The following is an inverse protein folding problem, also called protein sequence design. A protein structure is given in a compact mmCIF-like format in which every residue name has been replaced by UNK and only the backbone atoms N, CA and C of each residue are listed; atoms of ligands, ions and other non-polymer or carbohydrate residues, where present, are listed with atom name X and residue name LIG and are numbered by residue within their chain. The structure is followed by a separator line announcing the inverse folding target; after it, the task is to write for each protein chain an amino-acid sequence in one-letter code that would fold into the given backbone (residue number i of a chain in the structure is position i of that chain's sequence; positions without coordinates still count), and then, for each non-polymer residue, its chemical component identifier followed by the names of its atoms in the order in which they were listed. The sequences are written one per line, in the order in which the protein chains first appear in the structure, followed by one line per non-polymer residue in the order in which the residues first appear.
data_IF_476929901543
#
_entry.id   IF_476929901543
#
_cell.length_a   1.000
_cell.length_b   1.000
_cell.length_c   1.000
_cell.angle_alpha   90.00
_cell.angle_beta   90.00
_cell.angle_gamma   90.00
#
_symmetry.space_group_name_H-M   'P 1'
#
loop_
_entity.id
_entity.type
_entity.pdbx_description
1 polymer ?
#
# COMPACT_ATOMS: atom_id res chain seq x y z
N UNK A 1 38.34 13.22 45.58
CA UNK A 1 37.19 13.74 44.72
C UNK A 1 36.72 12.46 44.36
N UNK A 2 35.16 12.72 45.26
CA UNK A 2 34.17 11.94 45.00
C UNK A 2 33.43 11.91 43.45
N UNK A 3 32.57 11.22 42.95
CA UNK A 3 31.50 12.09 41.82
C UNK A 3 32.61 10.92 40.21
N UNK A 4 32.17 10.08 39.46
CA UNK A 4 30.45 10.35 39.03
C UNK A 4 30.16 8.42 39.02
N UNK A 5 29.04 8.14 39.52
CA UNK A 5 28.47 7.01 38.45
C UNK A 5 27.76 7.87 37.56
N UNK A 6 27.35 6.49 36.35
CA UNK A 6 26.40 6.69 35.65
C UNK A 6 26.18 5.36 34.76
N UNK A 7 25.20 4.26 35.21
CA UNK A 7 25.14 3.36 34.56
C UNK A 7 23.92 3.54 33.72
N UNK A 8 23.92 2.57 32.65
CA UNK A 8 22.75 2.95 31.32
C UNK A 8 22.68 2.24 30.79
N UNK A 9 22.67 0.92 30.39
CA UNK A 9 22.56 -0.01 29.37
C UNK A 9 21.55 0.79 28.50
N UNK A 10 22.55 0.81 27.27
CA UNK A 10 22.23 0.93 25.78
C UNK A 10 21.66 -0.16 24.88
N UNK A 11 20.65 -0.94 25.02
CA UNK A 11 20.44 -1.93 24.75
C UNK A 11 19.72 -1.09 23.02
N UNK A 12 20.30 -0.62 22.56
CA UNK A 12 19.95 -0.19 21.26
C UNK A 12 19.36 -1.69 20.45
N UNK A 13 18.35 -2.75 21.34
CA UNK A 13 17.76 -3.32 20.19
C UNK A 13 16.28 -2.40 19.99
N UNK A 14 16.76 -1.67 18.74
CA UNK A 14 15.44 -1.62 18.41
C UNK A 14 14.38 -2.58 17.95
N UNK A 15 13.61 -3.01 19.31
CA UNK A 15 12.52 -3.94 19.08
C UNK A 15 11.47 -2.69 18.83
N UNK A 16 11.05 -2.95 17.35
CA UNK A 16 9.39 -2.68 17.40
C UNK A 16 8.87 -3.11 18.01
N UNK A 17 8.17 -2.81 19.37
CA UNK A 17 7.29 -2.58 19.81
C UNK A 17 6.11 -3.50 19.38
N UNK A 18 4.94 -4.51 19.28
CA UNK A 18 4.28 -5.14 18.30
C UNK A 18 3.10 -4.28 18.93
N UNK A 19 2.78 -2.78 17.75
CA UNK A 19 1.94 -2.80 18.11
C UNK A 19 1.07 -3.41 16.61
N UNK A 20 0.73 -4.45 16.19
CA UNK A 20 0.13 -5.32 15.01
C UNK A 20 -0.82 -4.23 14.46
N UNK A 21 0.10 -3.64 13.40
CA UNK A 21 -0.59 -2.71 12.25
C UNK A 21 -1.55 -3.40 12.02
N UNK A 22 -2.72 -2.39 11.67
CA UNK A 22 -3.75 -2.59 10.99
C UNK A 22 -3.16 -3.12 9.86
N UNK A 23 -3.99 -3.98 8.86
CA UNK A 23 -3.48 -4.77 7.54
C UNK A 23 -3.06 -3.11 6.68
N UNK A 24 -3.63 -2.38 6.86
CA UNK A 24 -3.13 -1.29 5.64
C UNK A 24 -2.19 -0.39 6.32
N UNK A 25 -1.62 -0.63 7.31
CA UNK A 25 -0.42 -0.39 8.02
C UNK A 25 1.04 -1.14 7.47
N UNK A 26 0.87 -2.15 8.23
CA UNK A 26 1.70 -3.05 7.55
C UNK A 26 2.08 -3.18 5.58
N UNK A 27 0.75 -3.55 5.40
CA UNK A 27 1.03 -2.97 3.43
C UNK A 27 1.40 -1.56 3.22
N UNK A 28 1.12 -0.91 3.61
CA UNK A 28 1.60 0.64 3.43
C UNK A 28 3.29 0.18 3.77
N UNK A 29 4.00 0.05 5.04
CA UNK A 29 5.46 -0.26 5.27
C UNK A 29 6.02 -0.88 4.43
N UNK A 30 4.95 -1.82 3.68
CA UNK A 30 6.35 -2.85 2.67
C UNK A 30 6.47 -1.77 1.23
N UNK A 31 5.52 -0.94 1.01
CA UNK A 31 5.33 -0.05 -0.62
C UNK A 31 6.90 0.04 -1.09
N UNK A 32 8.03 0.39 -0.47
CA UNK A 32 8.83 1.20 -0.62
C UNK A 32 9.87 0.18 -1.21
N UNK A 33 9.79 -1.23 -0.64
CA UNK A 33 10.62 -2.26 -1.24
C UNK A 33 9.52 -3.66 -2.10
N UNK A 34 8.66 -3.17 -2.47
CA UNK A 34 8.03 -3.68 -3.29
C UNK A 34 8.22 -4.10 -4.25
N UNK A 35 7.60 -5.24 -4.97
CA UNK A 35 7.87 -5.58 -6.55
C UNK A 35 6.79 -5.24 -7.48
N UNK A 36 6.84 -3.73 -8.23
CA UNK A 36 6.38 -2.97 -9.00
C UNK A 36 5.97 -4.19 -10.33
N UNK A 37 6.93 -5.00 -10.38
CA UNK A 37 6.41 -5.56 -11.63
C UNK A 37 5.65 -6.85 -11.68
N UNK A 38 5.72 -7.35 -10.74
CA UNK A 38 4.53 -8.21 -9.91
C UNK A 38 2.65 -7.52 -9.95
N UNK A 39 3.42 -6.23 -9.61
CA UNK A 39 2.26 -5.32 -9.16
C UNK A 39 1.09 -5.19 -10.66
N UNK A 40 2.19 -4.71 -11.75
CA UNK A 40 1.34 -4.58 -13.27
C UNK A 40 0.98 -6.17 -13.54
N UNK A 41 1.51 -6.91 -13.00
CA UNK A 41 0.75 -8.33 -13.80
C UNK A 41 -0.83 -8.58 -13.19
N UNK A 42 -0.51 -8.07 -11.38
CA UNK A 42 -1.88 -8.34 -10.29
C UNK A 42 -2.74 -7.23 -11.02
N UNK A 43 -2.03 -5.54 -11.73
CA UNK A 43 -2.90 -4.71 -11.57
C UNK A 43 -4.29 -5.10 -13.23
N UNK A 44 -3.56 -5.48 -13.96
CA UNK A 44 -4.07 -5.66 -15.24
C UNK A 44 -4.87 -7.15 -15.12
N UNK A 45 -4.55 -7.96 -14.45
CA UNK A 45 -5.89 -8.98 -14.11
C UNK A 45 -6.55 -8.90 -12.80
N UNK A 46 -6.67 -7.83 -12.27
CA UNK A 46 -7.57 -7.40 -11.24
C UNK A 46 -7.94 -6.01 -11.25
N UNK A 47 -7.57 -5.22 -11.79
CA UNK A 47 -7.76 -4.03 -12.01
C UNK A 47 -8.22 -3.19 -12.61
N UNK A 48 -7.19 -3.26 -13.87
CA UNK A 48 -7.00 -2.65 -15.24
C UNK A 48 -8.16 -3.23 -16.17
N UNK A 49 -8.77 -3.71 -15.88
CA UNK A 49 -9.97 -3.89 -16.66
C UNK A 49 -11.62 -2.42 -16.94
N UNK A 50 -11.83 -2.10 -17.83
CA UNK A 50 -12.63 -1.13 -18.48
C UNK A 50 -13.84 -0.91 -17.81
N UNK A 51 -13.89 -2.33 -17.06
CA UNK A 51 -15.23 -2.03 -15.75
C UNK A 51 -14.56 -1.53 -14.78
N UNK A 52 -13.34 -1.39 -14.23
CA UNK A 52 -12.57 -0.92 -12.95
C UNK A 52 -12.15 0.43 -13.73
N UNK A 53 -10.65 0.53 -13.43
CA UNK A 53 -9.97 1.36 -14.06
C UNK A 53 -9.14 1.50 -15.36
N UNK A 54 -9.32 0.17 -16.12
CA UNK A 54 -8.94 0.34 -17.34
C UNK A 54 -7.31 0.43 -17.85
N UNK A 55 -7.00 -0.27 -18.83
CA UNK A 55 -5.43 -0.24 -18.67
C UNK A 55 -4.45 0.86 -17.91
N UNK A 56 -4.77 1.72 -18.64
CA UNK A 56 -4.37 3.23 -18.34
C UNK A 56 -4.53 3.58 -16.65
N UNK A 57 -5.50 2.96 -15.90
CA UNK A 57 -5.77 3.85 -15.28
C UNK A 57 -7.02 4.86 -14.81
N UNK A 58 -7.21 5.57 -16.16
CA UNK A 58 -8.46 6.34 -16.49
C UNK A 58 -9.14 6.38 -17.41
N UNK A 59 -9.46 5.19 -17.99
CA UNK A 59 -9.66 4.57 -18.93
C UNK A 59 -10.86 3.10 -18.70
N UNK A 60 -10.99 3.09 -17.61
CA UNK A 60 -12.22 2.38 -17.15
C UNK A 60 -13.37 2.86 -16.78
N UNK A 61 -14.09 2.14 -15.65
CA UNK A 61 -15.59 3.19 -15.24
C UNK A 61 -15.68 4.67 -15.23
N UNK A 62 -16.59 5.47 -15.64
CA UNK A 62 -16.33 6.38 -15.00
C UNK A 62 -16.44 6.96 -13.70
N UNK A 63 -16.52 5.65 -12.94
CA UNK A 63 -16.67 6.25 -11.11
C UNK A 63 -15.73 5.49 -10.85
N UNK A 64 -14.49 4.82 -11.35
CA UNK A 64 -13.17 3.95 -10.64
C UNK A 64 -12.78 5.10 -10.43
N UNK A 65 -12.17 6.12 -10.35
CA UNK A 65 -11.77 7.39 -10.40
C UNK A 65 -9.93 7.50 -11.31
N UNK A 66 -9.89 8.87 -11.88
CA UNK A 66 -8.77 8.88 -12.74
C UNK A 66 -7.28 8.72 -12.07
N UNK A 67 -6.66 7.45 -11.66
CA UNK A 67 -5.38 7.32 -11.28
C UNK A 67 -4.39 8.08 -11.07
N UNK A 68 -3.87 8.21 -12.77
CA UNK A 68 -2.93 8.96 -12.93
C UNK A 68 -3.20 10.71 -12.20
N UNK A 69 -4.56 10.99 -12.01
CA UNK A 69 -4.77 13.01 -11.13
C UNK A 69 -5.12 12.08 -9.86
N UNK A 70 -4.89 10.86 -9.30
CA UNK A 70 -5.30 10.83 -8.01
C UNK A 70 -4.32 10.46 -7.03
N UNK A 71 -3.48 9.22 -7.58
CA UNK A 71 -2.27 8.71 -6.50
C UNK A 71 -1.54 9.72 -6.75
N UNK A 72 -1.10 10.89 -7.21
CA UNK A 72 -0.16 11.79 -6.48
C UNK A 72 -0.11 12.30 -5.50
N UNK A 73 -1.53 12.47 -5.52
CA UNK A 73 -2.29 13.09 -4.31
C UNK A 73 -2.53 12.42 -3.21
N UNK A 74 -2.12 10.74 -2.79
CA UNK A 74 -2.36 10.46 -1.87
C UNK A 74 -1.10 9.70 -1.04
N UNK A 75 -1.21 9.44 0.11
CA UNK A 75 -0.42 8.24 0.52
C UNK A 75 -0.19 7.18 0.39
N UNK A 76 0.86 6.32 0.69
CA UNK A 76 1.01 4.68 0.94
C UNK A 76 -0.44 4.09 1.50
N UNK A 77 -0.60 4.56 3.11
CA UNK A 77 -1.57 4.55 3.76
C UNK A 77 -3.19 4.80 3.37
N UNK A 78 -2.80 5.84 2.63
CA UNK A 78 -4.54 6.17 2.18
C UNK A 78 -4.40 4.76 1.07
N UNK A 79 -4.17 4.56 0.14
CA UNK A 79 -3.59 3.85 -1.07
C UNK A 79 -4.02 2.42 -0.23
N UNK A 80 -2.98 1.74 0.68
CA UNK A 80 -3.62 0.52 1.33
C UNK A 80 -5.03 0.90 1.89
N UNK A 81 -5.35 1.69 2.67
CA UNK A 81 -6.34 2.05 3.43
C UNK A 81 -7.80 1.58 1.82
N UNK A 82 -7.92 2.39 0.68
CA UNK A 82 -8.67 1.68 0.05
C UNK A 82 -8.67 0.74 -1.01
N UNK A 83 -7.46 -0.44 -0.53
CA UNK A 83 -7.15 -1.54 -1.08
C UNK A 83 -8.26 -2.66 -0.13
N UNK A 84 -7.78 -2.34 1.36
CA UNK A 84 -8.17 -3.31 1.98
C UNK A 84 -10.06 -2.97 2.25
N UNK A 85 -10.44 -1.29 2.75
CA UNK A 85 -11.91 -1.22 2.73
C UNK A 85 -12.33 -1.07 1.98
N UNK A 86 -11.95 -0.82 0.78
CA UNK A 86 -12.62 -0.63 -1.12
C UNK A 86 -13.45 0.51 -0.37
N UNK A 87 -13.58 1.46 -2.06
CA UNK A 87 -14.43 2.80 -1.88
C UNK A 87 -15.54 2.59 -2.88
N UNK A 88 -16.75 3.13 -2.67
CA UNK A 88 -18.30 3.58 -3.30
C UNK A 88 -18.24 1.75 -4.00
N UNK A 89 -17.95 1.88 -5.67
CA UNK A 89 -18.38 0.86 -6.26
C UNK A 89 -16.98 -0.13 -6.07
N UNK A 90 -15.44 0.02 -5.90
CA UNK A 90 -14.56 -0.44 -5.83
C UNK A 90 -14.55 -1.70 -4.73
N UNK A 91 -14.68 -2.91 -4.82
CA UNK A 91 -14.91 -4.04 -3.67
C UNK A 91 -13.44 -3.96 -2.70
N UNK A 92 -13.56 -4.20 -1.44
CA UNK A 92 -12.81 -4.39 -0.92
C UNK A 92 -11.69 -5.71 -1.53
N UNK A 93 -10.04 -5.44 -1.87
CA UNK A 93 -9.93 -5.81 -2.71
C UNK A 93 -8.58 -7.18 -1.86
N UNK A 94 -8.29 -7.11 -0.58
CA UNK A 94 -7.39 -7.40 0.45
C UNK A 94 -8.62 -8.64 0.63
N UNK A 95 -9.41 -8.67 1.07
CA UNK A 95 -10.64 -9.45 1.54
C UNK A 95 -11.62 -10.17 0.51
N UNK A 96 -11.99 -9.86 -0.43
CA UNK A 96 -12.93 -9.91 -1.45
C UNK A 96 -12.10 -10.86 -2.73
N UNK A 97 -11.10 -9.77 -3.11
CA UNK A 97 -10.53 -10.61 -4.19
C UNK A 97 -9.30 -11.75 -3.71
N UNK A 98 -8.96 -11.41 -2.05
CA UNK A 98 -7.96 -12.88 -1.54
C UNK A 98 -6.67 -12.01 -2.06
N UNK A 99 -6.14 -10.68 -2.22
CA UNK A 99 -4.85 -10.18 -2.31
C UNK A 99 -4.19 -10.63 -0.93
N UNK A 100 -3.23 -11.05 -0.95
CA UNK A 100 -2.25 -10.62 0.19
C UNK A 100 -1.28 -9.53 0.71
N UNK A 101 -1.14 -9.15 1.89
CA UNK A 101 -0.38 -7.62 2.08
C UNK A 101 0.53 -7.34 1.43
N UNK A 102 1.76 -8.35 0.92
CA UNK A 102 2.52 -8.41 -0.57
C UNK A 102 1.94 -7.79 -1.49
N UNK A 103 0.97 -8.67 -2.26
CA UNK A 103 0.74 -8.05 -3.42
C UNK A 103 -0.05 -7.04 -3.45
N UNK A 104 -0.87 -6.67 -2.43
CA UNK A 104 -1.39 -5.02 -2.22
C UNK A 104 -0.32 -4.27 -2.43
N UNK A 105 0.66 -4.45 -1.51
CA UNK A 105 2.29 -3.49 -1.55
C UNK A 105 2.48 -3.70 -2.97
N UNK A 106 2.78 -4.41 -3.62
CA UNK A 106 3.43 -4.55 -5.39
C UNK A 106 2.51 -4.09 -5.99
N UNK A 107 0.76 -3.58 -5.74
CA UNK A 107 0.29 -3.49 -6.90
C UNK A 107 0.24 -1.91 -6.31
N UNK A 108 0.54 -1.34 -4.91
CA UNK A 108 0.55 0.48 -4.93
C UNK A 108 1.77 0.73 -5.50
N UNK A 109 3.11 -0.06 -5.47
CA UNK A 109 4.19 0.21 -6.11
C UNK A 109 4.24 0.32 -7.37
N UNK A 110 3.26 -0.84 -8.04
CA UNK A 110 3.12 -0.25 -9.40
C UNK A 110 2.19 0.82 -9.73
N UNK A 111 1.31 1.34 -9.27
CA UNK A 111 0.72 2.18 -9.08
C UNK A 111 1.35 4.10 -9.22
N UNK A 112 2.04 3.71 -8.38
CA UNK A 112 3.34 4.81 -7.59
C UNK A 112 4.43 5.00 -8.67
N UNK A 113 4.96 3.98 -10.01
CA UNK A 113 5.42 3.82 -11.02
C UNK A 113 5.17 4.79 -12.46
N UNK A 114 3.73 3.75 -12.03
CA UNK A 114 3.27 4.46 -13.15
C UNK A 114 2.25 5.32 -13.43
N UNK A 115 1.86 5.85 -12.60
CA UNK A 115 0.84 7.15 -11.97
C UNK A 115 1.37 8.36 -11.43
N UNK A 116 2.48 8.27 -10.80
CA UNK A 116 3.16 9.77 -10.54
C UNK A 116 3.45 10.12 -11.67
#
# INVERSE_FOLDING_TARGET
MLLAACGGDDTSTSGGGGTAGTTAENIAGMVSSADATNGDTIYQGLCGSSSCHGPNGNDGQANAGDLPATVPGLSDLELATLLVDGQGSMPPQVSSSGLSEEEAADVIAYCRQTFQ
#
